data_IF_854823436806
#
_entry.id   IF_854823436806
#
_cell.length_a   1.000
_cell.length_b   1.000
_cell.length_c   1.000
_cell.angle_alpha   90.00
_cell.angle_beta   90.00
_cell.angle_gamma   90.00
#
_symmetry.space_group_name_H-M   'P 1'
#
loop_
_entity.id
_entity.type
_entity.pdbx_description
1 polymer ?
#
# COMPACT_ATOMS: atom_id res chain seq x y z
N UNK A 1 -15.52 35.80 -17.45
CA UNK A 1 -15.12 34.67 -19.03
C UNK A 1 -14.26 35.14 -19.94
N UNK A 2 -13.20 36.51 -19.74
CA UNK A 2 -12.10 36.58 -20.60
C UNK A 2 -10.65 36.19 -20.23
N UNK A 3 -10.71 36.10 -18.71
CA UNK A 3 -9.66 35.05 -18.09
C UNK A 3 -9.04 34.48 -18.48
N UNK A 4 -9.90 33.42 -18.44
CA UNK A 4 -9.28 31.86 -18.70
C UNK A 4 -9.24 31.68 -20.37
N UNK A 5 -9.51 32.96 -21.46
CA UNK A 5 -8.64 32.65 -22.42
C UNK A 5 -7.00 33.47 -22.77
N UNK A 6 -6.95 34.31 -21.43
CA UNK A 6 -5.60 35.10 -21.45
C UNK A 6 -4.65 33.80 -20.71
N UNK A 7 -5.37 33.14 -19.25
CA UNK A 7 -3.93 32.75 -18.63
C UNK A 7 -4.19 31.40 -19.51
N UNK A 8 -3.46 30.79 -19.80
CA UNK A 8 -3.19 28.90 -20.48
C UNK A 8 -2.72 28.66 -19.62
N UNK A 9 -3.32 26.86 -19.72
CA UNK A 9 -2.77 26.05 -18.62
C UNK A 9 -1.19 25.72 -18.91
N UNK A 10 -0.66 25.62 -17.84
CA UNK A 10 1.31 25.64 -18.09
C UNK A 10 1.52 24.02 -18.58
N UNK A 11 0.52 23.10 -19.32
CA UNK A 11 0.84 22.13 -20.21
C UNK A 11 1.03 22.27 -21.84
N UNK A 12 0.56 23.36 -21.71
CA UNK A 12 0.92 23.73 -22.94
C UNK A 12 1.95 24.47 -23.59
N UNK A 13 3.12 24.43 -22.58
CA UNK A 13 4.19 24.80 -23.21
C UNK A 13 5.58 23.57 -22.88
N UNK A 14 4.39 22.02 -22.33
CA UNK A 14 5.22 21.02 -22.84
C UNK A 14 5.03 20.13 -23.97
N UNK A 15 3.96 20.91 -24.77
CA UNK A 15 3.63 19.77 -25.89
C UNK A 15 4.90 19.39 -26.84
N UNK A 16 5.70 19.89 -27.38
CA UNK A 16 7.45 19.85 -27.76
C UNK A 16 7.84 18.38 -26.81
N UNK A 17 7.37 17.90 -26.27
CA UNK A 17 8.13 16.78 -25.32
C UNK A 17 7.43 15.64 -25.42
N UNK A 18 7.91 14.59 -25.80
CA UNK A 18 7.79 13.08 -25.80
C UNK A 18 6.83 12.58 -24.60
N UNK A 19 5.83 12.44 -24.91
CA UNK A 19 4.69 12.23 -23.79
C UNK A 19 4.49 10.82 -23.31
N UNK A 20 4.86 10.62 -21.84
CA UNK A 20 4.38 9.41 -21.09
C UNK A 20 3.30 9.39 -19.98
N UNK A 21 2.50 8.50 -20.34
CA UNK A 21 0.87 8.46 -19.41
C UNK A 21 1.10 7.53 -18.15
N UNK A 22 1.05 7.82 -17.38
CA UNK A 22 1.57 7.16 -15.99
C UNK A 22 0.29 6.55 -15.57
N UNK A 23 0.08 5.18 -15.07
CA UNK A 23 -0.97 4.80 -13.89
C UNK A 23 -0.99 5.55 -13.03
N UNK A 24 -2.24 6.20 -12.27
CA UNK A 24 -2.94 7.10 -11.49
C UNK A 24 -2.57 6.41 -9.90
N UNK A 25 -1.87 5.48 -9.88
CA UNK A 25 -1.34 4.52 -8.51
C UNK A 25 0.32 5.22 -8.17
N UNK A 26 0.71 5.07 -9.60
CA UNK A 26 1.82 5.87 -9.53
C UNK A 26 2.33 7.51 -9.24
N UNK A 27 1.36 8.05 -9.46
CA UNK A 27 1.44 9.76 -9.69
C UNK A 27 1.73 10.15 -8.45
N UNK A 28 1.61 9.95 -7.21
CA UNK A 28 1.65 10.11 -6.13
C UNK A 28 3.63 9.96 -5.38
N UNK A 29 3.54 8.95 -6.04
CA UNK A 29 5.47 8.43 -5.85
C UNK A 29 5.94 9.23 -6.73
N UNK A 30 5.91 9.81 -7.66
CA UNK A 30 6.06 10.41 -9.05
C UNK A 30 6.41 11.80 -7.92
N UNK A 31 5.57 12.35 -7.29
CA UNK A 31 5.36 13.69 -7.18
C UNK A 31 6.14 13.86 -5.78
N UNK A 32 6.83 12.62 -5.17
CA UNK A 32 7.57 13.02 -4.31
C UNK A 32 9.52 12.58 -4.70
N UNK A 33 9.44 12.17 -5.93
CA UNK A 33 10.51 12.15 -6.60
C UNK A 33 11.11 10.67 -6.91
N UNK A 34 9.84 9.96 -6.41
CA UNK A 34 10.71 8.49 -7.27
C UNK A 34 10.70 8.01 -8.52
N UNK A 35 11.66 7.59 -8.71
CA UNK A 35 11.65 7.23 -10.16
C UNK A 35 10.86 6.54 -11.17
N UNK A 36 10.24 6.63 -11.67
CA UNK A 36 9.28 5.93 -12.59
C UNK A 36 9.99 4.82 -13.51
N UNK A 37 9.07 3.30 -12.57
CA UNK A 37 9.35 2.18 -13.29
C UNK A 37 8.13 1.65 -14.33
N UNK A 38 8.73 0.57 -14.89
CA UNK A 38 8.05 -0.24 -16.10
C UNK A 38 6.34 -0.29 -15.53
N UNK A 39 6.07 -1.27 -14.51
CA UNK A 39 5.02 -1.36 -13.80
C UNK A 39 3.92 0.34 -13.72
N UNK A 40 4.50 1.33 -13.68
CA UNK A 40 4.40 2.44 -13.61
C UNK A 40 3.35 3.14 -15.27
N UNK A 41 4.05 2.51 -16.29
CA UNK A 41 3.59 3.14 -17.27
C UNK A 41 2.61 2.09 -17.68
N UNK A 42 1.73 3.18 -18.76
CA UNK A 42 0.41 2.81 -19.18
C UNK A 42 0.35 2.65 -20.94
N UNK A 43 0.96 4.05 -21.56
CA UNK A 43 1.04 4.36 -22.46
C UNK A 43 2.73 5.60 -22.66
N UNK A 44 3.01 5.17 -23.77
CA UNK A 44 4.32 6.03 -24.08
C UNK A 44 4.62 6.64 -25.99
N UNK A 45 4.48 7.05 -26.29
CA UNK A 45 5.08 7.74 -27.41
C UNK A 45 6.16 6.85 -27.87
N UNK A 46 5.69 7.46 -29.66
CA UNK A 46 6.82 7.00 -30.14
C UNK A 46 8.28 7.72 -30.75
N UNK A 47 9.54 7.10 -30.80
CA UNK A 47 10.72 8.18 -30.43
C UNK A 47 11.00 8.63 -29.48
N UNK A 48 11.15 7.90 -28.18
CA UNK A 48 11.67 8.17 -27.38
C UNK A 48 13.20 7.45 -27.38
N UNK A 49 14.46 8.27 -27.11
CA UNK A 49 15.58 7.76 -27.13
C UNK A 49 15.85 8.12 -25.38
N UNK A 50 17.12 7.06 -25.54
CA UNK A 50 17.88 7.31 -23.87
C UNK A 50 18.67 8.54 -24.15
N UNK A 51 18.11 9.83 -22.67
CA UNK A 51 18.85 11.02 -23.12
C UNK A 51 17.84 11.81 -22.91
N UNK A 52 16.71 11.79 -23.85
CA UNK A 52 15.88 12.43 -23.88
C UNK A 52 15.24 13.41 -23.03
N UNK A 53 14.42 14.15 -23.27
CA UNK A 53 13.22 15.04 -21.96
C UNK A 53 12.28 14.48 -21.99
N UNK A 54 11.33 13.85 -21.16
CA UNK A 54 10.32 13.80 -21.69
C UNK A 54 9.40 14.10 -20.29
N UNK A 55 8.00 14.16 -20.76
CA UNK A 55 6.74 14.56 -19.76
C UNK A 55 6.23 13.41 -19.55
N UNK A 56 6.02 13.38 -17.95
CA UNK A 56 4.89 11.95 -17.22
C UNK A 56 3.97 13.15 -17.81
N UNK A 57 2.50 12.69 -17.65
CA UNK A 57 1.29 12.66 -17.61
C UNK A 57 0.66 11.73 -17.08
N UNK A 58 -0.94 12.20 -16.25
CA UNK A 58 -1.93 11.23 -16.28
C UNK A 58 -2.64 11.04 -17.28
N UNK A 59 -3.17 9.60 -16.69
CA UNK A 59 -5.08 9.46 -17.81
C UNK A 59 -5.28 10.91 -18.17
N UNK A 60 -5.69 11.81 -17.04
CA UNK A 60 -6.23 12.60 -17.66
C UNK A 60 -5.68 14.15 -18.29
N UNK A 61 -4.45 13.89 -18.98
CA UNK A 61 -3.47 14.74 -19.38
C UNK A 61 -3.29 15.87 -18.35
N UNK A 62 -3.19 16.05 -17.13
CA UNK A 62 -2.36 16.87 -16.14
C UNK A 62 -0.74 16.31 -16.57
N UNK A 63 -0.15 17.48 -16.38
CA UNK A 63 1.42 17.31 -16.59
C UNK A 63 1.99 17.09 -14.96
N UNK A 64 2.60 15.93 -14.44
CA UNK A 64 2.94 15.11 -13.46
C UNK A 64 4.39 15.74 -12.98
N UNK A 65 5.16 15.49 -14.16
CA UNK A 65 6.95 15.96 -13.79
C UNK A 65 7.65 15.71 -15.25
N UNK A 66 8.55 16.44 -15.26
CA UNK A 66 9.57 16.25 -16.09
C UNK A 66 11.18 15.52 -15.87
N UNK A 67 11.39 14.55 -16.53
CA UNK A 67 12.35 13.39 -16.77
C UNK A 67 12.85 13.33 -17.98
N UNK A 68 14.61 12.38 -17.41
CA UNK A 68 14.87 11.74 -18.27
C UNK A 68 15.35 10.54 -18.86
N UNK A 69 14.58 9.98 -20.30
CA UNK A 69 14.52 8.95 -20.40
C UNK A 69 15.51 8.33 -20.04
N UNK A 70 15.59 7.13 -19.72
CA UNK A 70 16.68 5.54 -19.20
C UNK A 70 16.12 4.65 -20.10
N UNK A 71 15.50 4.52 -21.24
CA UNK A 71 14.82 3.30 -22.08
C UNK A 71 14.29 4.32 -23.29
N UNK A 72 14.96 3.20 -24.23
CA UNK A 72 13.94 3.70 -25.75
C UNK A 72 12.63 3.40 -26.01
N UNK A 73 11.94 3.30 -26.60
CA UNK A 73 10.55 3.03 -27.06
C UNK A 73 10.33 1.94 -27.29
N UNK A 74 11.64 0.76 -28.09
CA UNK A 74 11.65 -0.42 -28.34
C UNK A 74 11.86 -0.86 -27.17
N UNK A 75 12.70 -0.75 -25.85
CA UNK A 75 12.98 -0.98 -24.67
C UNK A 75 11.55 -1.37 -23.93
N UNK A 76 10.83 -0.04 -23.64
CA UNK A 76 10.00 0.20 -22.74
C UNK A 76 8.64 -1.06 -23.49
N UNK A 77 8.57 -1.21 -24.25
CA UNK A 77 7.87 -2.11 -24.54
C UNK A 77 8.18 -3.32 -24.84
N UNK A 78 9.45 -3.99 -24.57
CA UNK A 78 10.21 -5.45 -24.36
C UNK A 78 10.08 -6.38 -23.29
N UNK A 79 10.53 -5.19 -21.95
CA UNK A 79 11.13 -5.12 -20.81
C UNK A 79 10.11 -5.35 -19.91
N UNK A 80 10.07 -6.46 -18.96
CA UNK A 80 9.38 -6.42 -17.83
C UNK A 80 9.29 -5.43 -16.81
N UNK A 81 10.64 -5.01 -16.41
CA UNK A 81 11.16 -4.91 -15.08
C UNK A 81 12.16 -3.36 -15.66
N UNK A 82 12.44 -2.35 -14.70
CA UNK A 82 13.49 -1.61 -14.97
C UNK A 82 12.82 -0.28 -14.71
N UNK A 83 14.02 0.71 -14.92
CA UNK A 83 13.88 2.29 -14.76
C UNK A 83 13.82 2.59 -16.14
N UNK A 84 12.58 3.43 -16.24
CA UNK A 84 11.95 4.21 -17.33
C UNK A 84 12.24 5.47 -17.69
N UNK A 85 12.29 6.31 -16.69
CA UNK A 85 12.52 7.67 -15.99
C UNK A 85 12.61 7.66 -15.00
N UNK A 86 14.46 8.86 -14.77
CA UNK A 86 14.60 9.66 -13.60
C UNK A 86 13.79 10.89 -13.71
N UNK A 87 13.67 11.55 -12.98
CA UNK A 87 13.11 13.08 -13.11
C UNK A 87 14.09 13.92 -12.55
N UNK A 88 13.78 14.83 -13.52
CA UNK A 88 14.26 16.41 -13.04
C UNK A 88 13.51 17.43 -12.61
N UNK A 89 12.15 17.47 -12.74
CA UNK A 89 11.38 18.61 -11.87
C UNK A 89 10.11 18.07 -11.92
N UNK A 90 9.89 17.82 -10.66
CA UNK A 90 8.14 17.69 -10.35
C UNK A 90 7.49 18.89 -10.36
N UNK A 91 6.20 18.96 -11.22
CA UNK A 91 5.45 20.03 -11.45
C UNK A 91 3.96 20.09 -10.39
N UNK A 92 3.23 18.65 -10.56
CA UNK A 92 2.73 19.00 -9.74
C UNK A 92 2.61 18.08 -8.01
N UNK A 93 1.76 19.06 -7.47
CA UNK A 93 1.36 18.72 -5.85
C UNK A 93 1.68 17.49 -5.59
N UNK A 94 1.97 17.47 -4.58
CA UNK A 94 2.33 16.26 -3.46
C UNK A 94 0.32 15.75 -2.95
N UNK A 95 0.23 14.43 -3.09
CA UNK A 95 -1.12 13.96 -2.66
C UNK A 95 -2.39 14.40 -3.30
N UNK A 96 -2.06 15.13 -4.83
CA UNK A 96 -3.33 15.44 -5.44
C UNK A 96 -3.98 13.98 -5.91
N UNK A 97 -3.14 13.00 -6.05
CA UNK A 97 -3.62 11.25 -6.11
C UNK A 97 -3.36 10.83 -4.99
N UNK A 98 -4.52 9.90 -4.78
CA UNK A 98 -4.55 9.33 -3.22
C UNK A 98 -3.70 8.44 -3.42
N UNK A 99 -2.57 7.62 -2.86
CA UNK A 99 -1.66 6.68 -2.39
C UNK A 99 -3.03 5.58 -1.81
N UNK A 100 -3.48 4.24 -2.83
CA UNK A 100 -4.74 3.48 -2.40
C UNK A 100 -3.99 2.66 -1.79
N UNK A 101 -2.74 2.12 -1.26
CA UNK A 101 -2.83 1.17 -0.07
C UNK A 101 -3.19 1.27 1.49
N UNK A 102 -4.11 -0.07 1.63
CA UNK A 102 -4.88 0.02 2.91
C UNK A 102 -6.25 0.79 2.39
N UNK A 103 -6.79 1.21 1.56
CA UNK A 103 -8.33 1.33 0.77
C UNK A 103 -9.22 0.40 0.68
N UNK A 104 -8.45 -1.01 0.38
CA UNK A 104 -9.58 -2.21 0.16
C UNK A 104 -10.68 -2.59 1.13
N UNK A 105 -11.42 -3.12 0.76
CA UNK A 105 -12.31 -3.37 1.43
C UNK A 105 -12.58 -3.59 2.82
N UNK A 106 -11.24 -4.53 2.81
CA UNK A 106 -10.96 -5.43 4.28
C UNK A 106 -10.48 -4.15 5.01
N UNK A 107 -9.61 -3.44 5.21
CA UNK A 107 -8.81 -2.18 5.33
C UNK A 107 -9.62 -1.35 5.91
N UNK A 108 -11.07 -1.12 5.21
CA UNK A 108 -11.13 -0.17 5.29
C UNK A 108 -12.42 -0.65 6.40
N UNK A 109 -12.75 -1.51 6.18
CA UNK A 109 -14.23 -2.24 7.29
C UNK A 109 -13.58 -2.52 7.99
N UNK A 110 -12.13 -3.37 8.27
CA UNK A 110 -11.02 -3.27 9.78
C UNK A 110 -10.92 -1.89 10.62
N UNK A 111 -11.00 -0.95 9.70
CA UNK A 111 -10.56 0.49 10.28
C UNK A 111 -12.39 0.82 11.03
N UNK A 112 -13.27 0.50 10.13
CA UNK A 112 -14.51 1.08 10.94
C UNK A 112 -14.94 0.06 12.08
N UNK A 113 -14.39 -1.40 12.26
CA UNK A 113 -14.83 -1.98 13.06
C UNK A 113 -14.02 -1.37 14.53
N UNK A 114 -12.30 -0.80 14.54
CA UNK A 114 -11.61 -0.44 15.43
C UNK A 114 -11.94 0.79 16.06
N UNK A 115 -12.58 1.68 14.62
CA UNK A 115 -13.02 2.60 15.01
C UNK A 115 -14.77 2.54 16.12
N UNK A 116 -15.16 1.49 16.09
CA UNK A 116 -16.86 1.55 16.61
C UNK A 116 -15.98 0.10 18.28
N UNK A 117 -15.09 0.39 18.62
CA UNK A 117 -14.50 -0.33 19.67
C UNK A 117 -14.94 -2.28 19.03
N UNK A 118 -15.48 -2.59 18.22
CA UNK A 118 -15.84 -3.85 17.76
C UNK A 118 -14.54 -4.81 17.58
N UNK A 119 -12.92 -4.07 17.52
CA UNK A 119 -11.68 -4.93 17.28
C UNK A 119 -11.34 -3.95 18.51
N UNK A 120 -10.05 -4.06 18.79
CA UNK A 120 -8.57 -4.06 19.73
C UNK A 120 -8.02 -3.07 18.93
N UNK A 121 -7.09 -2.03 18.97
CA UNK A 121 -6.46 -0.90 18.05
C UNK A 121 -5.63 -1.65 17.52
N UNK A 122 -4.86 -3.39 17.30
CA UNK A 122 -4.45 -3.69 16.72
C UNK A 122 -5.02 -4.75 15.33
N UNK A 123 -6.14 -4.13 15.94
CA UNK A 123 -7.79 -5.11 14.92
C UNK A 123 -7.58 -6.52 14.87
N UNK A 124 -7.10 -7.31 16.31
CA UNK A 124 -7.10 -8.61 17.16
C UNK A 124 -8.68 -8.62 17.30
N UNK A 125 -9.76 -9.57 17.37
CA UNK A 125 -11.03 -9.95 17.87
C UNK A 125 -11.07 -9.58 19.50
N UNK A 126 -12.63 -9.07 19.95
CA UNK A 126 -12.22 -9.02 21.46
C UNK A 126 -13.59 -9.46 21.39
N UNK A 127 -14.44 -9.27 22.68
CA UNK A 127 -15.88 -9.51 22.89
C UNK A 127 -16.78 -9.19 22.17
N UNK A 128 -16.48 -7.97 21.62
CA UNK A 128 -17.76 -7.49 21.15
C UNK A 128 -17.31 -7.92 19.29
N UNK A 129 -16.70 -8.37 18.36
CA UNK A 129 -16.33 -8.63 17.45
C UNK A 129 -17.72 -9.43 16.74
N UNK A 130 -18.18 -9.13 16.03
CA UNK A 130 -19.21 -9.60 14.72
C UNK A 130 -19.07 -11.15 14.37
N UNK A 131 -19.45 -12.15 14.71
CA UNK A 131 -19.25 -13.35 14.32
C UNK A 131 -19.36 -13.50 12.66
N UNK A 132 -19.56 -12.85 12.41
CA UNK A 132 -19.63 -12.56 10.71
C UNK A 132 -18.86 -12.09 10.54
N UNK A 133 -17.55 -11.41 11.17
CA UNK A 133 -16.17 -10.93 10.64
C UNK A 133 -15.28 -12.39 10.96
N UNK A 134 -15.29 -12.98 12.20
CA UNK A 134 -14.82 -14.02 12.42
C UNK A 134 -14.84 -15.55 11.21
N UNK A 135 -16.12 -15.77 11.03
CA UNK A 135 -16.50 -16.25 9.75
C UNK A 135 -16.42 -16.14 8.58
N UNK A 136 -15.93 -15.11 8.16
CA UNK A 136 -15.77 -14.56 6.50
C UNK A 136 -16.78 -14.56 6.03
N UNK A 137 -18.27 -13.86 6.48
CA UNK A 137 -19.29 -14.07 6.15
C UNK A 137 -19.84 -13.02 5.33
N UNK A 138 -21.44 -13.05 4.45
CA UNK A 138 -21.69 -11.65 4.45
C UNK A 138 -20.68 -10.99 3.37
N UNK A 139 -21.34 -9.67 3.92
CA UNK A 139 -20.21 -8.46 3.25
C UNK A 139 -18.50 -8.83 3.26
N UNK A 140 -18.05 -9.66 4.11
CA UNK A 140 -16.74 -10.10 4.44
C UNK A 140 -16.32 -11.70 3.94
N UNK A 141 -17.04 -11.62 2.62
CA UNK A 141 -16.70 -13.02 2.07
C UNK A 141 -15.63 -13.18 1.31
N UNK A 142 -14.95 -12.23 1.15
CA UNK A 142 -13.51 -12.12 0.75
C UNK A 142 -12.55 -12.92 1.84
N UNK A 143 -12.40 -12.57 3.13
CA UNK A 143 -11.69 -13.38 4.30
C UNK A 143 -11.60 -14.90 3.62
N UNK A 144 -10.27 -14.97 3.55
CA UNK A 144 -9.77 -16.59 3.78
C UNK A 144 -10.92 -17.06 4.98
N UNK A 145 -11.99 -17.89 4.18
CA UNK A 145 -12.05 -18.64 5.09
C UNK A 145 -11.28 -19.65 5.86
N UNK A 146 -11.36 -19.62 7.37
CA UNK A 146 -10.26 -20.45 7.92
C UNK A 146 -10.41 -22.17 7.79
N UNK A 147 -10.30 -22.48 6.88
CA UNK A 147 -9.90 -23.64 6.94
C UNK A 147 -8.88 -24.51 7.21
N UNK A 148 -9.00 -25.10 8.38
CA UNK A 148 -8.01 -25.73 9.33
C UNK A 148 -8.29 -26.05 10.71
N UNK A 149 -7.29 -26.62 11.34
CA UNK A 149 -7.34 -27.03 12.76
C UNK A 149 -7.05 -25.59 13.91
N UNK A 150 -6.90 -25.01 13.54
CA UNK A 150 -6.44 -23.91 13.86
C UNK A 150 -7.42 -23.01 13.75
N UNK A 151 -8.47 -22.75 12.85
CA UNK A 151 -9.76 -22.25 13.57
C UNK A 151 -10.24 -22.81 14.45
N UNK A 152 -10.15 -24.03 14.98
CA UNK A 152 -10.46 -24.57 16.28
C UNK A 152 -10.03 -24.21 17.32
N UNK A 153 -9.04 -23.96 17.50
CA UNK A 153 -8.12 -24.13 18.48
C UNK A 153 -7.86 -22.03 18.88
N UNK A 154 -8.10 -21.26 18.17
CA UNK A 154 -8.51 -19.84 18.35
C UNK A 154 -10.23 -19.41 18.65
N UNK A 155 -10.93 -20.75 18.55
CA UNK A 155 -12.43 -20.56 18.47
C UNK A 155 -13.06 -21.20 20.11
N UNK A 156 -11.97 -22.13 20.07
CA UNK A 156 -11.74 -22.06 21.76
C UNK A 156 -11.29 -21.66 22.74
N UNK A 157 -10.48 -20.84 22.55
CA UNK A 157 -9.77 -19.83 23.05
C UNK A 157 -10.72 -18.76 23.62
N UNK A 158 -10.83 -18.41 22.25
CA UNK A 158 -12.05 -16.90 22.32
C UNK A 158 -13.49 -17.33 22.86
N UNK A 159 -13.89 -18.92 23.18
CA UNK A 159 -14.86 -19.32 23.92
C UNK A 159 -13.92 -19.12 25.59
N UNK A 160 -13.00 -19.74 25.87
CA UNK A 160 -12.35 -20.19 26.87
C UNK A 160 -12.38 -18.86 28.09
N UNK A 161 -12.10 -17.67 27.54
CA UNK A 161 -11.79 -16.49 27.72
C UNK A 161 -13.39 -16.30 28.50
N UNK A 162 -14.45 -16.26 28.16
CA UNK A 162 -16.10 -16.13 28.34
C UNK A 162 -16.48 -16.90 29.80
N UNK A 163 -15.77 -17.85 29.60
CA UNK A 163 -16.17 -18.62 30.92
C UNK A 163 -15.20 -18.98 32.66
N UNK A 164 -14.24 -17.65 32.27
CA UNK A 164 -13.45 -17.59 33.19
C UNK A 164 -13.48 -16.84 34.41
N UNK A 165 -14.37 -16.20 34.42
CA UNK A 165 -14.71 -15.24 35.40
C UNK A 165 -15.77 -15.89 36.35
N UNK A 166 -16.16 -17.18 37.26
CA UNK A 166 -16.70 -16.84 38.38
C UNK A 166 -16.17 -17.92 39.20
N UNK A 167 -14.63 -17.60 40.00
CA UNK A 167 -15.19 -18.00 41.81
C UNK A 167 -13.67 -18.11 42.07
N UNK A 168 -13.33 -16.92 43.15
CA UNK A 168 -12.31 -17.28 43.93
C UNK A 168 -12.38 -18.04 44.99
N UNK A 169 -11.64 -18.63 45.47
CA UNK A 169 -10.93 -18.84 46.54
C UNK A 169 -9.79 -20.25 46.87
N UNK A 170 -8.76 -19.99 47.30
CA UNK A 170 -7.65 -20.50 48.37
C UNK A 170 -7.00 -22.09 47.96
N UNK A 171 -5.69 -21.61 48.90
CA UNK A 171 -4.52 -22.37 49.26
C UNK A 171 -3.48 -23.25 47.97
N UNK A 172 -2.66 -23.02 48.30
CA UNK A 172 -1.64 -23.59 48.70
C UNK A 172 -0.33 -24.33 47.84
N UNK A 173 0.57 -24.08 48.15
CA UNK A 173 2.18 -25.14 47.50
C UNK A 173 2.53 -25.28 46.82
N UNK A 174 4.47 -25.04 46.48
CA UNK A 174 4.89 -25.00 45.70
C UNK A 174 5.17 -25.90 44.88
N UNK A 175 6.12 -25.70 43.63
CA UNK A 175 7.41 -26.05 43.03
C UNK A 175 8.07 -25.55 41.96
N UNK A 176 9.14 -25.82 41.45
CA UNK A 176 9.93 -24.83 40.83
C UNK A 176 9.78 -25.35 39.19
N UNK A 177 9.91 -23.84 38.49
CA UNK A 177 10.23 -24.17 36.89
C UNK A 177 11.94 -23.90 36.44
N UNK A 178 12.83 -24.67 36.00
CA UNK A 178 13.96 -23.79 36.19
C UNK A 178 13.84 -23.27 34.67
N UNK A 179 15.32 -22.25 34.57
CA UNK A 179 15.39 -20.94 33.54
C UNK A 179 15.74 -21.75 31.79
N UNK A 180 15.34 -20.94 31.10
CA UNK A 180 15.59 -20.86 29.30
C UNK A 180 16.94 -19.94 29.53
N UNK A 181 18.01 -20.21 29.22
CA UNK A 181 19.16 -19.52 28.94
C UNK A 181 18.87 -18.46 27.75
N UNK A 182 19.35 -17.91 27.37
CA UNK A 182 19.52 -16.83 26.05
C UNK A 182 20.80 -17.53 25.20
N UNK A 183 20.83 -17.33 23.83
CA UNK A 183 21.98 -17.42 23.29
C UNK A 183 21.47 -16.70 21.77
N UNK A 184 22.45 -15.32 21.79
CA UNK A 184 22.29 -14.09 20.82
C UNK A 184 23.86 -14.62 20.31
N UNK A 185 23.36 -14.77 19.00
CA UNK A 185 24.27 -14.54 18.03
C UNK A 185 24.27 -13.65 17.08
N UNK A 186 25.45 -12.68 17.72
CA UNK A 186 26.67 -11.80 16.60
C UNK A 186 26.66 -12.06 15.30
N UNK A 187 26.83 -12.02 14.28
CA UNK A 187 28.10 -11.19 13.61
C UNK A 187 27.52 -10.17 12.70
N UNK A 188 27.92 -9.35 12.45
CA UNK A 188 28.35 -7.92 12.07
C UNK A 188 29.76 -7.18 12.59
N UNK A 189 30.67 -7.09 11.27
CA UNK A 189 31.74 -6.78 11.11
C UNK A 189 32.42 -6.81 9.96
N UNK A 190 32.22 -6.51 8.89
CA UNK A 190 33.01 -5.27 8.29
C UNK A 190 34.87 -5.70 8.47
N UNK A 191 35.73 -5.99 7.57
CA UNK A 191 36.65 -5.73 6.48
C UNK A 191 36.60 -5.95 5.15
#
# INVERSE_FOLDING_TARGET
KYLRRVVMPLEHILTNFPRLVVKDSAVNAICYGAQLMIPGVLRFEQNIEVGSEIVMMTTKGEAIATGIAQMTTAVIASVDHGVVAVIKRVIMERDTYNMRWGFGPRSSDKKKLILAGKLTEKGKPNENTPKAWLMGQGRWSYLPKMTGAEAKAEMEEATKVVEGGKKRKDSGDAEEKPKKKKKVVEEEEEE
#
